data_IF_968497940991
#
_entry.id   IF_968497940991
#
_cell.length_a   1.000
_cell.length_b   1.000
_cell.length_c   1.000
_cell.angle_alpha   90.00
_cell.angle_beta   90.00
_cell.angle_gamma   90.00
#
_symmetry.space_group_name_H-M   'P 1'
#
loop_
_entity.id
_entity.type
_entity.pdbx_description
1 polymer ?
#
# COMPACT_ATOMS: atom_id res chain seq x y z
N UNK A 1 -14.06 7.36 -55.78
CA UNK A 1 -13.84 7.91 -55.11
C UNK A 1 -13.09 9.14 -55.29
N UNK A 2 -13.23 10.27 -55.16
CA UNK A 2 -12.59 11.38 -56.04
C UNK A 2 -10.90 11.53 -54.94
N UNK A 3 -10.23 12.05 -55.05
CA UNK A 3 -8.70 12.32 -54.29
C UNK A 3 -9.11 13.50 -53.36
N UNK A 4 -9.94 14.25 -53.47
CA UNK A 4 -10.39 15.20 -52.37
C UNK A 4 -10.85 14.42 -51.01
N UNK A 5 -11.43 13.66 -51.57
CA UNK A 5 -12.30 12.49 -50.28
C UNK A 5 -11.47 11.88 -49.58
N UNK A 6 -10.24 11.20 -50.27
CA UNK A 6 -9.24 10.32 -49.76
C UNK A 6 -8.19 11.38 -48.96
N UNK A 7 -7.77 12.51 -49.66
CA UNK A 7 -7.24 13.38 -48.54
C UNK A 7 -7.66 14.08 -47.00
N UNK A 8 -9.22 14.13 -47.13
CA UNK A 8 -9.43 14.44 -45.96
C UNK A 8 -9.89 13.55 -44.70
N UNK A 9 -10.21 11.96 -45.47
CA UNK A 9 -10.12 10.79 -44.63
C UNK A 9 -8.43 10.79 -43.80
N UNK A 10 -7.52 10.16 -45.19
CA UNK A 10 -5.96 10.59 -44.38
C UNK A 10 -5.77 11.33 -43.39
N UNK A 11 -5.87 12.81 -43.51
CA UNK A 11 -6.35 13.81 -42.15
C UNK A 11 -6.88 13.61 -40.86
N UNK A 12 -7.83 13.13 -41.15
CA UNK A 12 -9.10 13.09 -40.07
C UNK A 12 -8.19 11.69 -38.92
N UNK A 13 -7.75 10.98 -39.71
CA UNK A 13 -7.18 9.51 -38.95
C UNK A 13 -5.82 9.73 -38.80
N UNK A 14 -4.92 10.80 -39.33
CA UNK A 14 -3.54 11.55 -38.35
C UNK A 14 -4.46 12.31 -37.15
N UNK A 15 -5.08 13.28 -37.35
CA UNK A 15 -5.94 13.96 -35.96
C UNK A 15 -6.33 13.38 -34.92
N UNK A 16 -7.02 11.91 -35.29
CA UNK A 16 -7.25 10.70 -34.55
C UNK A 16 -6.24 10.27 -33.40
N UNK A 17 -4.84 9.64 -34.38
CA UNK A 17 -4.09 9.21 -33.91
C UNK A 17 -3.27 10.10 -33.58
N UNK A 18 -2.76 10.95 -33.27
CA UNK A 18 -2.47 11.65 -32.05
C UNK A 18 -3.07 12.55 -31.30
N UNK A 19 -4.27 12.49 -31.06
CA UNK A 19 -5.50 12.84 -29.61
C UNK A 19 -4.97 11.42 -29.06
N UNK A 20 -4.86 10.06 -29.69
CA UNK A 20 -4.66 8.93 -28.70
C UNK A 20 -3.40 9.08 -28.10
N UNK A 21 -2.24 9.62 -28.75
CA UNK A 21 -0.91 9.42 -28.25
C UNK A 21 -1.04 10.49 -27.03
N UNK A 22 -1.74 12.35 -27.29
CA UNK A 22 -1.56 12.61 -26.15
C UNK A 22 -2.11 12.32 -24.83
N UNK A 23 -3.24 11.58 -25.13
CA UNK A 23 -4.46 11.01 -24.09
C UNK A 23 -3.34 9.73 -23.20
N UNK A 24 -2.60 9.42 -23.98
CA UNK A 24 -1.52 8.20 -23.41
C UNK A 24 -0.42 8.99 -22.22
N UNK A 25 -0.71 10.01 -22.25
CA UNK A 25 0.82 10.62 -21.38
C UNK A 25 0.08 11.37 -19.92
N UNK A 26 -0.75 10.82 -19.61
CA UNK A 26 -0.97 11.16 -18.05
C UNK A 26 0.10 11.15 -17.41
N UNK A 27 0.87 11.66 -16.83
CA UNK A 27 1.94 12.25 -15.81
C UNK A 27 0.91 11.96 -14.63
N UNK A 28 0.98 10.43 -14.14
CA UNK A 28 -0.23 9.83 -13.21
C UNK A 28 1.19 10.38 -11.96
N UNK A 29 0.28 11.18 -11.26
CA UNK A 29 0.70 11.91 -10.09
C UNK A 29 0.93 10.63 -9.02
N UNK A 30 0.46 9.61 -9.17
CA UNK A 30 0.48 8.64 -8.43
C UNK A 30 2.01 7.09 -8.87
N UNK A 31 2.59 6.88 -8.06
CA UNK A 31 4.03 5.93 -8.20
C UNK A 31 2.72 4.53 -8.73
N UNK A 32 3.45 4.23 -10.03
CA UNK A 32 3.17 3.04 -9.83
C UNK A 32 3.77 1.70 -9.00
N UNK A 33 3.45 1.06 -7.84
CA UNK A 33 3.61 0.18 -6.68
C UNK A 33 4.18 -1.48 -7.36
N UNK A 34 4.59 -1.89 -7.11
CA UNK A 34 5.08 -3.90 -7.31
C UNK A 34 5.81 -3.89 -5.83
N UNK A 35 5.53 -5.47 -5.82
CA UNK A 35 6.28 -6.25 -5.03
C UNK A 35 5.79 -5.99 -3.68
N UNK A 36 4.83 -5.42 -3.42
CA UNK A 36 3.41 -5.06 -2.41
C UNK A 36 3.57 -6.35 -1.10
N UNK A 37 3.85 -6.21 0.21
CA UNK A 37 3.93 -7.03 1.10
C UNK A 37 2.93 -6.90 2.49
N UNK A 38 2.37 -7.24 3.33
CA UNK A 38 2.00 -6.95 4.74
C UNK A 38 2.25 -8.27 5.40
N UNK A 39 2.63 -7.82 6.54
CA UNK A 39 2.58 -9.19 7.40
C UNK A 39 2.03 -8.34 9.03
N UNK A 40 1.62 -8.84 9.43
CA UNK A 40 1.06 -8.54 10.77
C UNK A 40 1.17 -9.66 11.98
N UNK A 41 1.65 -9.28 13.03
CA UNK A 41 2.59 -10.46 13.78
C UNK A 41 1.76 -9.90 15.29
N UNK A 42 1.37 -11.00 16.22
CA UNK A 42 0.93 -10.91 17.55
C UNK A 42 1.27 -12.00 18.54
N UNK A 43 0.93 -12.46 19.10
CA UNK A 43 1.21 -13.43 19.94
C UNK A 43 -0.14 -14.31 21.24
N UNK A 44 -0.52 -15.18 21.02
CA UNK A 44 -1.38 -16.05 21.68
C UNK A 44 -0.91 -17.00 22.56
N UNK A 45 -0.66 -16.72 24.22
CA UNK A 45 -0.26 -17.06 25.08
C UNK A 45 1.47 -17.73 25.12
N UNK A 46 2.41 -16.36 24.97
CA UNK A 46 3.65 -16.43 24.34
C UNK A 46 4.11 -17.09 22.93
N UNK A 47 2.96 -17.61 22.26
CA UNK A 47 3.50 -18.04 20.92
C UNK A 47 2.72 -17.13 19.88
N UNK A 48 4.17 -17.02 18.80
CA UNK A 48 3.72 -15.94 18.02
C UNK A 48 2.75 -16.34 16.82
N UNK A 49 2.22 -15.67 16.61
CA UNK A 49 1.35 -15.60 15.26
C UNK A 49 1.84 -14.34 14.42
N UNK A 50 1.35 -14.84 13.21
CA UNK A 50 1.61 -14.09 11.78
C UNK A 50 0.73 -14.23 10.75
N UNK A 51 0.19 -13.55 10.22
CA UNK A 51 -0.79 -13.27 8.90
C UNK A 51 -0.10 -12.21 8.06
N UNK A 52 -0.16 -13.10 6.52
CA UNK A 52 0.68 -12.02 5.76
C UNK A 52 -0.25 -12.11 4.10
N UNK A 53 -0.15 -10.96 3.29
CA UNK A 53 -0.85 -10.97 2.17
C UNK A 53 0.00 -10.03 1.44
N UNK A 54 0.14 -10.79 -0.07
CA UNK A 54 0.14 -9.50 -0.87
C UNK A 54 -0.47 -8.75 -1.80
N UNK A 55 -1.91 -9.38 -1.71
CA UNK A 55 -2.78 -8.83 -2.26
C UNK A 55 -3.66 -6.92 -1.42
N UNK A 56 -2.45 -6.15 -1.66
CA UNK A 56 -2.42 -4.55 -1.12
C UNK A 56 -2.86 -3.94 -2.33
N UNK A 57 -3.46 -2.41 -2.59
CA UNK A 57 -3.79 -1.78 -2.96
C UNK A 57 -3.15 -0.47 -2.26
N UNK A 58 -1.84 -0.18 -2.76
CA UNK A 58 -1.29 1.29 -2.41
C UNK A 58 -1.29 2.30 -3.21
N UNK A 59 -1.42 3.31 -3.04
CA UNK A 59 -1.58 4.61 -3.27
C UNK A 59 -0.79 5.65 -2.82
N UNK A 60 0.34 6.07 -3.50
CA UNK A 60 1.37 7.19 -3.56
C UNK A 60 1.63 8.32 -4.35
N UNK A 61 1.22 9.60 -3.66
CA UNK A 61 1.01 10.50 -4.19
C UNK A 61 2.57 11.34 -4.36
N UNK A 62 3.19 11.33 -5.62
CA UNK A 62 4.86 11.67 -5.80
C UNK A 62 4.72 13.17 -4.99
N UNK A 63 4.17 13.70 -5.43
CA UNK A 63 3.99 15.42 -5.20
C UNK A 63 4.25 15.67 -3.59
N UNK A 64 3.32 14.73 -3.05
CA UNK A 64 2.79 14.91 -1.61
C UNK A 64 2.95 14.52 -0.80
N UNK A 65 3.27 12.65 -1.19
CA UNK A 65 3.92 11.73 0.16
C UNK A 65 2.83 10.98 0.33
N UNK A 66 1.57 11.63 0.34
CA UNK A 66 0.30 11.06 0.91
C UNK A 66 -0.16 9.63 0.37
N UNK A 67 0.12 9.00 1.10
CA UNK A 67 -0.08 7.47 0.90
C UNK A 67 -1.36 6.76 1.78
N UNK A 68 -1.09 5.85 1.36
CA UNK A 68 -2.54 4.98 1.56
C UNK A 68 -2.16 3.44 1.26
N UNK A 69 -2.12 2.66 1.70
CA UNK A 69 -2.65 0.99 1.92
C UNK A 69 -3.68 0.49 2.17
N UNK A 70 -4.46 -0.49 1.35
CA UNK A 70 -6.02 -0.82 1.65
C UNK A 70 -5.36 -2.23 1.68
N UNK A 71 -5.91 -3.03 3.20
CA UNK A 71 -5.70 -4.38 3.07
C UNK A 71 -7.24 -5.59 3.20
N UNK A 72 -7.61 -5.85 2.57
CA UNK A 72 -9.30 -6.64 2.56
C UNK A 72 -8.57 -7.73 3.34
N UNK A 73 -9.30 -8.01 4.73
CA UNK A 73 -8.87 -8.75 5.75
C UNK A 73 -8.90 -10.04 5.10
N UNK A 74 -9.96 -10.62 4.11
CA UNK A 74 -9.95 -11.53 3.64
C UNK A 74 -8.68 -12.45 2.72
N UNK A 75 -8.02 -11.50 2.73
CA UNK A 75 -6.90 -11.96 1.76
C UNK A 75 -5.71 -11.85 2.47
N UNK A 76 -5.62 -12.06 4.08
CA UNK A 76 -4.66 -12.38 4.72
C UNK A 76 -4.41 -13.61 5.60
N UNK A 77 -3.71 -14.24 4.91
CA UNK A 77 -3.37 -15.46 5.47
C UNK A 77 -2.37 -15.94 6.42
N UNK A 78 -2.60 -17.85 7.31
CA UNK A 78 -1.88 -17.90 8.43
C UNK A 78 -0.36 -17.75 8.03
N UNK A 79 0.59 -17.29 8.29
CA UNK A 79 2.20 -17.76 7.69
C UNK A 79 2.93 -18.79 8.91
N UNK A 80 2.05 -18.94 9.59
CA UNK A 80 2.04 -20.41 10.40
C UNK A 80 0.97 -20.48 10.84
N UNK A 81 0.26 -22.00 10.41
CA UNK A 81 -0.83 -22.57 11.19
C UNK A 81 -0.66 -22.82 12.21
N UNK A 82 -1.97 -22.22 13.32
CA UNK A 82 -2.11 -22.81 14.59
C UNK A 82 -3.66 -23.07 14.72
N UNK A 83 -3.68 -24.63 14.83
CA UNK A 83 -5.58 -24.82 15.22
C UNK A 83 -5.96 -24.22 16.07
N UNK A 84 -5.39 -24.20 17.06
CA UNK A 84 -5.99 -23.52 18.53
C UNK A 84 -6.78 -22.01 18.22
N UNK A 85 -6.27 -21.41 16.78
CA UNK A 85 -6.71 -20.26 16.70
C UNK A 85 -7.67 -19.89 15.25
N UNK A 86 -8.69 -20.09 15.66
CA UNK A 86 -9.69 -20.01 14.64
C UNK A 86 -10.32 -18.69 13.88
N UNK A 87 -9.33 -17.83 14.31
CA UNK A 87 -9.28 -16.36 13.89
C UNK A 87 -10.27 -15.73 13.30
N UNK A 88 -9.78 -14.18 13.13
CA UNK A 88 -11.26 -13.40 13.20
C UNK A 88 -11.90 -13.88 11.42
N UNK A 89 -12.32 -14.86 10.98
CA UNK A 89 -13.28 -14.46 10.00
C UNK A 89 -14.23 -14.94 9.93
N UNK A 90 -15.10 -14.41 10.40
CA UNK A 90 -16.39 -14.58 10.77
C UNK A 90 -17.17 -13.07 10.45
N UNK A 91 -16.90 -12.23 10.89
CA UNK A 91 -17.54 -11.16 11.44
C UNK A 91 -16.77 -9.99 10.90
N UNK A 92 -15.46 -10.26 10.24
CA UNK A 92 -14.37 -9.03 9.77
C UNK A 92 -15.19 -9.34 8.27
N UNK A 93 -15.37 -10.25 7.67
CA UNK A 93 -15.37 -10.59 5.88
C UNK A 93 -15.53 -9.17 5.29
N UNK A 94 -14.90 -8.89 4.11
CA UNK A 94 -15.23 -8.09 3.47
C UNK A 94 -14.39 -6.54 3.87
N UNK A 95 -14.03 -6.67 5.12
CA UNK A 95 -13.31 -5.14 5.72
C UNK A 95 -12.54 -4.74 6.02
N UNK A 96 -11.51 -4.00 5.34
CA UNK A 96 -10.47 -3.15 4.79
C UNK A 96 -9.71 -2.99 6.38
N UNK A 97 -8.85 -3.28 6.17
CA UNK A 97 -7.63 -2.44 6.94
C UNK A 97 -6.83 -1.94 6.24
N UNK A 98 -6.81 -0.25 6.55
CA UNK A 98 -6.25 1.61 6.26
C UNK A 98 -5.18 1.68 6.93
N UNK A 99 -4.20 2.08 6.03
CA UNK A 99 -2.76 2.45 6.76
C UNK A 99 -2.72 3.92 6.11
N UNK A 100 -2.68 4.74 6.44
CA UNK A 100 -2.15 6.17 5.89
C UNK A 100 -1.48 7.41 6.61
N UNK A 101 -0.64 8.24 5.67
CA UNK A 101 0.19 9.40 6.29
C UNK A 101 1.11 9.81 5.37
N UNK A 102 1.85 10.43 5.11
CA UNK A 102 2.48 11.05 4.03
C UNK A 102 4.00 10.87 4.65
N UNK A 103 4.80 10.17 3.31
CA UNK A 103 6.33 9.36 2.96
C UNK A 103 6.75 10.39 2.40
N UNK A 104 8.14 10.68 2.97
CA UNK A 104 8.95 11.60 2.48
C UNK A 104 9.56 11.06 0.89
N UNK A 105 8.63 10.81 0.00
CA UNK A 105 9.10 10.64 -1.07
C UNK A 105 10.19 10.83 -1.92
N UNK A 106 9.75 12.23 -2.18
CA UNK A 106 10.99 13.27 -2.52
C UNK A 106 12.19 13.32 -2.04
N UNK A 107 12.03 13.46 -0.95
CA UNK A 107 13.76 13.32 -0.20
C UNK A 107 14.47 12.27 -0.22
N UNK A 108 13.45 11.08 -0.92
CA UNK A 108 14.11 9.41 -0.66
C UNK A 108 14.73 10.07 -2.65
N UNK A 109 14.19 10.44 -2.94
CA UNK A 109 14.49 10.30 -5.15
C UNK A 109 15.56 11.58 -5.04
N UNK A 110 15.56 12.59 -4.10
CA UNK A 110 16.40 13.32 -4.34
C UNK A 110 17.87 12.88 -3.84
N UNK A 111 17.83 12.27 -2.23
CA UNK A 111 18.89 11.67 -1.59
C UNK A 111 19.48 10.24 -2.72
N UNK A 112 20.22 10.33 -3.60
CA UNK A 112 20.85 9.53 -4.43
C UNK A 112 21.37 7.98 -3.85
N UNK A 113 22.09 8.14 -2.73
CA UNK A 113 22.98 7.16 -2.32
C UNK A 113 22.95 6.43 -0.96
N UNK A 114 21.84 7.36 0.03
CA UNK A 114 22.04 6.14 0.88
C UNK A 114 20.53 6.14 1.53
N UNK A 115 20.16 4.78 2.13
CA UNK A 115 18.96 4.99 2.99
C UNK A 115 18.89 5.66 3.86
N UNK A 116 16.87 6.30 3.74
CA UNK A 116 16.22 7.24 4.84
C UNK A 116 15.85 6.48 6.07
N UNK A 117 16.07 6.44 6.83
CA UNK A 117 15.06 6.54 8.09
C UNK A 117 14.47 7.77 8.72
N UNK A 118 12.94 7.35 8.59
CA UNK A 118 12.26 8.23 9.19
C UNK A 118 11.09 7.47 10.26
N UNK A 119 10.97 8.56 11.11
CA UNK A 119 9.39 7.65 11.79
C UNK A 119 8.45 8.70 11.60
N UNK A 120 7.22 8.30 11.31
CA UNK A 120 6.43 8.87 10.58
C UNK A 120 5.17 8.20 11.25
N UNK A 121 4.14 9.65 11.99
CA UNK A 121 2.89 9.32 11.83
C UNK A 121 1.95 8.54 10.97
N UNK A 122 1.44 7.51 11.50
CA UNK A 122 0.55 7.33 10.48
C UNK A 122 -0.93 6.78 11.37
N UNK A 123 -2.47 7.00 10.54
CA UNK A 123 -3.13 6.40 10.78
C UNK A 123 -3.66 4.88 10.34
N UNK A 124 -4.08 4.35 11.21
CA UNK A 124 -4.71 2.69 10.96
C UNK A 124 -6.30 2.78 10.47
N UNK A 125 -7.13 2.95 9.84
CA UNK A 125 -8.00 2.41 10.45
C UNK A 125 -8.45 1.17 10.02
N UNK A 126 -9.37 1.00 10.55
CA UNK A 126 -10.43 -0.68 10.89
C UNK A 126 -12.02 -0.65 11.55
N UNK A 127 -13.12 -0.70 9.94
CA UNK A 127 -14.62 -0.43 10.51
C UNK A 127 -15.14 0.82 10.93
N UNK A 128 -14.39 1.88 10.82
CA UNK A 128 -14.80 3.65 10.92
C UNK A 128 -14.16 3.76 12.60
N UNK A 129 -13.01 3.05 12.98
CA UNK A 129 -11.93 3.37 14.16
C UNK A 129 -10.55 3.67 13.36
N UNK A 130 -9.88 4.98 14.20
CA UNK A 130 -9.00 5.54 14.01
C UNK A 130 -7.51 5.23 15.11
N UNK A 131 -7.00 4.96 14.77
CA UNK A 131 -5.33 4.76 15.76
C UNK A 131 -4.42 4.68 15.27
N UNK A 132 -3.78 6.53 16.01
CA UNK A 132 -2.46 6.76 15.61
C UNK A 132 -1.49 6.10 16.32
N UNK A 133 -0.74 5.65 14.82
CA UNK A 133 0.91 5.56 16.04
C UNK A 133 1.99 6.06 14.79
N UNK A 134 3.18 5.66 15.65
CA UNK A 134 4.78 5.87 14.94
C UNK A 134 4.91 4.73 14.39
N UNK A 135 5.41 5.04 12.84
CA UNK A 135 5.88 3.92 11.88
C UNK A 135 7.12 4.15 11.91
N UNK A 136 8.31 3.05 12.29
CA UNK A 136 9.55 3.53 11.79
C UNK A 136 9.80 2.75 9.81
N UNK A 137 10.53 3.44 9.19
CA UNK A 137 10.32 3.63 7.68
C UNK A 137 11.67 3.57 7.04
N UNK A 138 12.27 2.39 6.47
CA UNK A 138 13.33 3.01 6.18
C UNK A 138 13.22 2.78 4.61
N UNK A 139 13.66 3.76 3.53
CA UNK A 139 13.27 3.67 1.99
C UNK A 139 14.98 4.14 1.44
N UNK A 140 14.87 3.16 0.16
CA UNK A 140 15.58 3.29 -0.19
C UNK A 140 15.47 3.56 -2.03
N UNK A 141 16.34 4.72 -2.69
CA UNK A 141 16.18 5.02 -4.29
C UNK A 141 17.11 3.59 -4.79
N UNK A 142 16.19 3.47 -5.62
CA UNK A 142 17.13 2.57 -7.21
C UNK A 142 17.91 3.78 -8.06
N UNK A 143 19.18 2.77 -8.40
CA UNK A 143 19.22 3.74 -9.47
C UNK A 143 18.67 3.95 -11.15
N UNK A 144 17.70 2.98 -11.25
CA UNK A 144 16.65 3.13 -11.82
C UNK A 144 15.47 4.06 -12.02
N UNK A 145 15.50 4.92 -11.32
CA UNK A 145 14.20 5.43 -10.72
C UNK A 145 13.53 5.39 -10.12
N UNK A 146 13.22 4.27 -9.50
CA UNK A 146 12.45 4.02 -8.02
C UNK A 146 12.92 3.81 -6.77
N UNK A 147 12.11 3.23 -5.99
CA UNK A 147 12.21 3.53 -4.62
C UNK A 147 12.15 2.41 -3.82
N UNK A 148 12.80 1.56 -2.86
CA UNK A 148 12.01 0.61 -2.39
C UNK A 148 11.65 0.90 -0.47
N UNK A 149 10.43 0.69 -0.09
CA UNK A 149 9.91 1.08 1.12
C UNK A 149 9.25 -0.18 1.99
N UNK A 150 10.18 0.05 3.41
CA UNK A 150 9.76 -0.59 4.85
C UNK A 150 9.52 0.05 5.65
N UNK A 151 8.32 -0.45 6.38
CA UNK A 151 7.77 0.26 7.39
C UNK A 151 7.58 -0.80 7.97
N UNK A 152 7.39 -0.33 9.59
CA UNK A 152 6.88 -1.35 10.52
C UNK A 152 6.01 -0.28 11.71
N UNK A 153 5.43 -0.62 12.58
CA UNK A 153 4.90 -0.37 13.54
C UNK A 153 3.85 -0.68 14.20
N UNK A 154 3.15 -0.40 15.26
CA UNK A 154 2.41 -1.56 16.18
C UNK A 154 1.06 -0.26 16.47
N UNK A 155 0.07 -1.37 16.44
CA UNK A 155 -1.01 -1.04 16.64
C UNK A 155 -2.11 -1.85 17.69
N UNK A 156 -2.84 -0.77 18.25
CA UNK A 156 -4.01 -1.47 19.29
C UNK A 156 -5.26 -2.38 18.45
N UNK A 157 -5.16 -3.51 18.54
CA UNK A 157 -6.58 -3.96 18.17
C UNK A 157 -8.26 -3.57 18.87
N UNK A 158 -7.72 -3.57 19.92
CA UNK A 158 -8.94 -2.89 21.06
C UNK A 158 -9.01 -1.68 20.87
N UNK A 159 -8.38 -0.69 20.55
CA UNK A 159 -8.66 0.21 19.97
C UNK A 159 -9.17 0.51 18.32
N UNK A 160 -9.10 -0.01 18.18
CA UNK A 160 -9.32 -0.92 16.76
C UNK A 160 -10.58 -1.52 16.57
N UNK A 161 -10.93 -1.95 17.82
CA UNK A 161 -12.36 -2.82 17.74
C UNK A 161 -12.64 -4.36 17.37
N UNK A 162 -10.95 -4.74 16.94
CA UNK A 162 -11.16 -5.54 15.70
C UNK A 162 -11.35 -7.17 16.97
N UNK A 163 -13.03 -7.32 16.45
CA UNK A 163 -13.17 -7.94 17.28
C UNK A 163 -12.84 -9.83 17.32
N UNK A 164 -13.20 -10.86 17.89
CA UNK A 164 -12.13 -12.24 18.07
C UNK A 164 -10.64 -12.23 17.94
N UNK A 165 -10.60 -11.44 18.45
CA UNK A 165 -8.59 -10.68 19.24
C UNK A 165 -8.54 -10.84 20.29
N UNK A 166 -9.53 -11.11 21.20
CA UNK A 166 -9.33 -10.93 22.33
C UNK A 166 -8.11 -11.86 23.64
N UNK A 167 -7.76 -13.16 22.71
CA UNK A 167 -7.25 -13.88 23.04
C UNK A 167 -5.76 -13.86 22.56
N UNK A 168 -5.62 -13.00 21.75
CA UNK A 168 -4.11 -12.44 21.25
C UNK A 168 -3.67 -11.20 22.09
N UNK A 169 -2.33 -11.24 22.07
CA UNK A 169 -1.71 -9.56 23.03
C UNK A 169 -2.50 -8.25 21.78
N UNK A 170 -2.59 -7.71 22.86
CA UNK A 170 -3.44 -6.49 22.34
C UNK A 170 -2.69 -5.26 21.53
N UNK A 171 -1.04 -5.48 21.14
CA UNK A 171 -0.14 -5.52 19.87
C UNK A 171 -0.30 -6.45 19.07
N UNK A 172 -0.69 -5.62 18.33
CA UNK A 172 -0.14 -5.84 16.84
C UNK A 172 1.19 -5.66 15.92
N UNK A 173 2.06 -6.03 15.48
CA UNK A 173 3.26 -5.53 14.78
C UNK A 173 2.81 -5.60 13.30
N UNK A 174 2.86 -4.19 12.70
CA UNK A 174 2.58 -4.28 11.34
C UNK A 174 3.94 -4.06 10.92
N UNK A 175 3.94 -5.22 9.59
CA UNK A 175 5.46 -4.98 8.40
C UNK A 175 4.79 -4.57 7.19
N UNK A 176 5.34 -3.60 6.64
CA UNK A 176 4.60 -3.48 5.27
C UNK A 176 5.91 -3.01 4.38
N UNK A 177 5.93 -3.45 3.03
CA UNK A 177 7.37 -3.54 2.15
C UNK A 177 6.35 -3.68 0.82
N UNK A 178 7.12 -2.83 -0.10
CA UNK A 178 6.94 -2.28 -1.37
C UNK A 178 8.12 -1.37 -1.90
N UNK A 179 7.83 -1.55 -3.35
CA UNK A 179 8.57 -0.85 -4.56
C UNK A 179 7.63 0.19 -5.17
N UNK A 180 8.13 1.08 -5.52
CA UNK A 180 7.37 2.05 -5.79
C UNK A 180 8.41 2.72 -7.53
N UNK A 181 7.78 3.20 -8.47
CA UNK A 181 8.29 3.60 -9.64
C UNK A 181 7.54 5.44 -10.36
#
# INVERSE_FOLDING_TARGET
MNATTLKCFTTIIFLLAISIAIHGQGNSNYSAIRNANIQIKSSLNNTPMAWTTDVIDIKINKQTGDFEAQILVDNLTFATPNPDFTGATGEQKGKYLILSGVLPVNDVLENANNAIDRKIEMTTEFDGYDYQSTFTFTMLKFQTGGFSVMGSGTVSHSELHIANLEQLNDELVIILSFTGY
#
